data_IF_969246104866
#
_entry.id   IF_969246104866
#
_cell.length_a   1.000
_cell.length_b   1.000
_cell.length_c   1.000
_cell.angle_alpha   90.00
_cell.angle_beta   90.00
_cell.angle_gamma   90.00
#
_symmetry.space_group_name_H-M   'P 1'
#
loop_
_entity.id
_entity.type
_entity.pdbx_description
1 polymer ?
#
# COMPACT_ATOMS: atom_id res chain seq x y z
N UNK A 1 -20.71 -68.10 2.81
CA UNK A 1 -20.43 -67.05 4.26
C UNK A 1 -21.91 -65.80 4.40
N UNK A 2 -22.58 -66.13 5.47
CA UNK A 2 -23.43 -65.17 5.74
C UNK A 2 -22.99 -64.06 6.13
N UNK A 3 -23.46 -62.27 5.76
CA UNK A 3 -23.08 -61.46 6.44
C UNK A 3 -23.62 -60.91 7.81
N UNK A 4 -22.79 -60.69 8.63
CA UNK A 4 -23.04 -60.37 10.42
C UNK A 4 -24.31 -59.21 10.17
N UNK A 5 -25.34 -59.63 10.43
CA UNK A 5 -26.87 -58.55 10.72
C UNK A 5 -26.41 -57.62 11.55
N UNK A 6 -25.38 -57.69 12.48
CA UNK A 6 -25.12 -56.55 13.48
C UNK A 6 -24.68 -55.69 12.68
N UNK A 7 -23.68 -56.01 12.01
CA UNK A 7 -22.92 -54.70 10.87
C UNK A 7 -23.89 -53.91 10.03
N UNK A 8 -24.67 -54.97 9.94
CA UNK A 8 -25.50 -53.98 8.53
C UNK A 8 -26.79 -53.28 9.34
N UNK A 9 -27.15 -53.82 10.55
CA UNK A 9 -27.76 -52.86 11.37
C UNK A 9 -27.49 -51.85 12.00
N UNK A 10 -26.14 -51.67 12.73
CA UNK A 10 -25.23 -50.52 12.70
C UNK A 10 -25.01 -49.66 11.23
N UNK A 11 -25.09 -49.78 10.34
CA UNK A 11 -24.77 -49.31 9.44
C UNK A 11 -26.43 -48.88 9.04
N UNK A 12 -27.61 -48.93 9.41
CA UNK A 12 -28.79 -48.30 9.06
C UNK A 12 -29.29 -47.89 9.84
N UNK A 13 -28.68 -47.50 11.34
CA UNK A 13 -28.75 -46.61 12.20
C UNK A 13 -27.92 -45.89 12.78
N UNK A 14 -27.09 -45.23 11.57
CA UNK A 14 -26.34 -43.87 12.02
C UNK A 14 -26.19 -43.03 10.54
N UNK A 15 -27.83 -42.49 10.76
CA UNK A 15 -27.90 -41.74 10.37
C UNK A 15 -26.93 -40.42 9.94
N UNK A 16 -25.64 -40.37 10.63
CA UNK A 16 -24.72 -39.34 10.42
C UNK A 16 -23.46 -39.84 9.80
N UNK A 17 -23.76 -41.48 9.28
CA UNK A 17 -22.77 -41.84 8.22
C UNK A 17 -23.51 -41.86 6.96
N UNK A 18 -24.73 -41.60 6.65
CA UNK A 18 -25.71 -41.38 5.67
C UNK A 18 -25.11 -40.44 4.46
N UNK A 19 -25.00 -39.41 5.29
CA UNK A 19 -24.60 -37.82 4.28
C UNK A 19 -23.14 -37.43 4.64
N UNK A 20 -22.57 -38.64 5.15
CA UNK A 20 -20.67 -38.51 5.10
C UNK A 20 -20.61 -39.21 3.79
N UNK A 21 -20.60 -38.38 2.46
CA UNK A 21 -19.83 -39.19 1.16
C UNK A 21 -18.77 -39.44 1.71
N UNK A 22 -18.04 -41.25 1.37
CA UNK A 22 -16.91 -41.15 1.22
C UNK A 22 -15.85 -40.19 1.09
N UNK A 23 -15.21 -39.63 1.91
CA UNK A 23 -13.85 -38.47 1.44
C UNK A 23 -13.23 -38.83 -0.14
N UNK A 24 -13.84 -38.98 -0.97
CA UNK A 24 -13.30 -38.99 -2.10
C UNK A 24 -11.60 -38.19 -1.96
N UNK A 25 -10.74 -38.97 -1.38
CA UNK A 25 -9.64 -38.53 -1.67
C UNK A 25 -9.17 -37.55 -2.51
N UNK A 26 -9.30 -36.50 -2.11
CA UNK A 26 -9.39 -34.83 -3.12
C UNK A 26 -7.91 -35.44 -3.60
N UNK A 27 -7.62 -35.46 -4.89
CA UNK A 27 -6.91 -35.94 -5.27
C UNK A 27 -5.54 -35.06 -5.06
N UNK A 28 -4.08 -35.38 -5.04
CA UNK A 28 -3.37 -34.26 -4.84
C UNK A 28 -2.94 -34.19 -6.24
N UNK A 29 -3.35 -32.48 -6.11
CA UNK A 29 -2.99 -32.05 -7.43
C UNK A 29 -1.65 -31.77 -7.24
N UNK A 30 -0.74 -31.65 -8.18
CA UNK A 30 0.46 -31.47 -8.66
C UNK A 30 0.39 -30.60 -9.64
N UNK A 31 0.89 -29.13 -9.85
CA UNK A 31 1.04 -28.18 -10.59
C UNK A 31 2.82 -27.68 -10.92
N UNK A 32 2.88 -27.18 -11.96
CA UNK A 32 4.31 -26.60 -12.23
C UNK A 32 4.24 -24.82 -12.30
N UNK A 33 5.09 -24.33 -11.09
CA UNK A 33 4.82 -22.85 -10.76
C UNK A 33 6.06 -22.14 -11.18
N UNK A 34 6.20 -20.98 -12.17
CA UNK A 34 7.30 -20.63 -12.10
C UNK A 34 7.52 -19.30 -10.66
N UNK A 35 6.94 -19.14 -10.08
CA UNK A 35 6.69 -17.83 -9.03
C UNK A 35 6.38 -18.74 -7.75
N UNK A 36 6.71 -18.72 -6.81
CA UNK A 36 7.81 -17.65 -5.85
C UNK A 36 9.43 -18.14 -6.26
N UNK A 37 8.93 -19.64 -6.26
CA UNK A 37 10.44 -20.16 -7.11
C UNK A 37 9.88 -21.28 -8.20
N UNK A 38 10.76 -21.39 -9.50
CA UNK A 38 10.03 -22.24 -10.17
C UNK A 38 10.48 -23.83 -10.00
N UNK A 39 9.00 -24.40 -9.93
CA UNK A 39 8.90 -26.01 -9.56
C UNK A 39 7.84 -26.74 -9.57
N UNK A 40 7.82 -28.03 -8.75
CA UNK A 40 6.71 -28.28 -8.60
C UNK A 40 5.97 -28.62 -7.10
N UNK A 41 4.66 -27.89 -7.25
CA UNK A 41 3.89 -27.65 -6.22
C UNK A 41 2.89 -28.30 -6.29
N UNK A 42 2.48 -29.08 -4.88
CA UNK A 42 1.42 -29.89 -4.41
C UNK A 42 0.42 -29.44 -4.03
N UNK A 43 -0.87 -29.24 -4.11
CA UNK A 43 -1.86 -28.62 -3.72
C UNK A 43 -2.45 -29.87 -2.38
N UNK A 44 -2.89 -29.60 -1.05
CA UNK A 44 -3.54 -30.75 0.09
C UNK A 44 -4.41 -30.64 0.37
N UNK A 45 -5.53 -30.70 0.41
CA UNK A 45 -6.94 -30.11 0.61
C UNK A 45 -7.25 -29.97 2.41
N UNK A 46 -7.43 -28.43 2.22
CA UNK A 46 -7.15 -28.39 3.61
C UNK A 46 -6.13 -27.69 4.57
N UNK A 47 -4.66 -27.85 3.86
CA UNK A 47 -3.34 -27.09 4.20
C UNK A 47 -2.83 -26.41 3.15
N UNK A 48 -3.26 -26.28 1.85
CA UNK A 48 -3.01 -25.54 1.15
C UNK A 48 -2.28 -25.93 0.02
N UNK A 49 -0.90 -25.01 -0.47
CA UNK A 49 -0.08 -25.23 -1.70
C UNK A 49 0.98 -25.66 -0.80
N UNK A 50 2.08 -26.28 -1.16
CA UNK A 50 3.41 -26.96 -0.76
C UNK A 50 4.28 -26.74 -1.96
N UNK A 51 5.65 -26.77 -1.70
CA UNK A 51 6.42 -26.32 -3.01
C UNK A 51 7.31 -27.94 -2.50
N UNK A 52 7.38 -28.55 -3.83
CA UNK A 52 7.86 -30.53 -3.38
C UNK A 52 8.85 -30.72 -3.83
N UNK A 53 9.49 -30.13 -5.36
CA UNK A 53 10.51 -29.69 -5.76
C UNK A 53 11.23 -28.61 -6.61
N UNK A 54 12.26 -28.43 -6.53
CA UNK A 54 12.63 -26.79 -7.07
C UNK A 54 13.47 -27.55 -8.77
N UNK A 55 13.26 -26.88 -9.88
CA UNK A 55 13.90 -27.05 -10.78
C UNK A 55 15.26 -26.62 -11.32
N UNK A 56 15.87 -27.52 -10.99
CA UNK A 56 17.79 -27.76 -11.23
C UNK A 56 18.20 -26.90 -12.31
N UNK A 57 18.94 -25.65 -12.44
CA UNK A 57 19.25 -24.79 -13.11
C UNK A 57 20.39 -25.68 -13.31
N UNK A 58 20.48 -25.99 -14.60
CA UNK A 58 21.58 -26.75 -15.35
C UNK A 58 22.45 -25.73 -15.22
N UNK A 59 23.89 -25.94 -14.35
CA UNK A 59 24.42 -25.25 -14.62
C UNK A 59 25.67 -25.46 -15.60
N UNK A 60 25.70 -24.59 -16.81
CA UNK A 60 26.45 -24.86 -18.09
C UNK A 60 28.12 -24.82 -17.72
N UNK A 61 28.52 -25.42 -16.37
CA UNK A 61 30.06 -25.53 -16.00
C UNK A 61 30.68 -26.75 -16.48
N UNK A 62 30.38 -28.02 -17.35
CA UNK A 62 30.54 -28.97 -17.93
C UNK A 62 30.99 -28.72 -19.13
N UNK A 63 32.23 -28.76 -19.24
CA UNK A 63 32.83 -28.44 -20.55
C UNK A 63 32.64 -29.00 -22.01
N UNK A 64 31.94 -28.61 -22.76
CA UNK A 64 31.19 -29.50 -24.02
C UNK A 64 32.43 -29.66 -24.44
N UNK A 65 32.73 -31.10 -24.67
CA UNK A 65 33.48 -31.44 -25.87
C UNK A 65 32.94 -31.48 -26.75
N UNK A 66 33.38 -30.40 -27.96
CA UNK A 66 32.67 -30.32 -29.20
C UNK A 66 33.31 -31.76 -30.17
N UNK A 67 32.50 -32.71 -30.29
CA UNK A 67 32.74 -33.56 -31.43
C UNK A 67 31.75 -33.33 -32.50
N UNK A 68 32.63 -32.55 -33.47
CA UNK A 68 32.10 -32.32 -34.73
C UNK A 68 31.64 -33.55 -35.18
N UNK A 69 30.39 -33.81 -36.14
CA UNK A 69 29.93 -34.68 -36.71
C UNK A 69 28.40 -34.68 -36.96
N UNK A 70 28.21 -33.85 -38.10
CA UNK A 70 27.13 -33.93 -39.27
C UNK A 70 25.85 -34.60 -39.10
N UNK A 71 24.48 -34.62 -38.82
CA UNK A 71 23.46 -35.27 -39.63
C UNK A 71 22.31 -34.42 -38.86
N UNK A 72 21.71 -33.84 -40.29
CA UNK A 72 20.04 -34.05 -40.29
C UNK A 72 19.06 -33.30 -38.89
N UNK A 73 17.84 -32.86 -39.26
CA UNK A 73 17.23 -32.37 -38.58
C UNK A 73 16.10 -32.98 -38.49
N UNK A 74 15.88 -33.84 -36.97
CA UNK A 74 15.57 -33.86 -36.51
C UNK A 74 14.86 -33.53 -35.20
N UNK A 75 13.44 -33.32 -35.16
CA UNK A 75 12.58 -32.55 -33.96
C UNK A 75 13.08 -32.49 -32.74
N UNK A 76 13.53 -31.35 -32.32
CA UNK A 76 14.03 -30.91 -31.60
C UNK A 76 13.67 -31.52 -29.89
N UNK A 77 14.54 -32.40 -29.46
CA UNK A 77 13.57 -32.86 -28.01
C UNK A 77 13.60 -31.83 -26.89
N UNK A 78 12.04 -31.57 -26.48
CA UNK A 78 12.06 -30.25 -25.64
C UNK A 78 13.06 -30.63 -24.23
N UNK A 79 14.58 -29.92 -23.29
CA UNK A 79 15.12 -30.02 -23.00
C UNK A 79 14.04 -30.87 -21.44
N UNK A 80 14.30 -32.12 -21.11
CA UNK A 80 13.75 -32.75 -19.83
C UNK A 80 14.31 -31.91 -18.43
N UNK A 81 13.38 -31.25 -18.03
CA UNK A 81 13.38 -30.26 -16.83
C UNK A 81 13.89 -31.65 -16.12
N UNK A 82 14.97 -31.17 -15.31
CA UNK A 82 15.65 -31.60 -14.24
C UNK A 82 14.76 -31.18 -13.34
N UNK A 83 14.40 -31.92 -12.32
CA UNK A 83 13.88 -31.47 -10.84
C UNK A 83 14.32 -31.99 -9.34
N UNK A 84 14.54 -31.30 -9.14
CA UNK A 84 15.71 -32.11 -7.70
C UNK A 84 14.12 -32.15 -6.41
N UNK A 85 14.02 -32.83 -5.73
CA UNK A 85 12.93 -33.18 -4.67
C UNK A 85 13.44 -32.87 -3.62
N UNK A 86 12.20 -31.82 -2.49
CA UNK A 86 12.71 -31.40 -1.72
C UNK A 86 12.43 -32.70 -0.15
N UNK A 87 13.34 -32.54 0.73
CA UNK A 87 13.43 -33.53 1.61
C UNK A 87 12.28 -33.41 2.61
N UNK A 88 11.75 -31.88 2.85
CA UNK A 88 10.43 -31.55 3.46
C UNK A 88 9.54 -30.55 2.50
N UNK A 89 8.49 -30.67 2.17
CA UNK A 89 7.73 -29.90 1.85
C UNK A 89 7.75 -28.85 2.27
N UNK A 90 7.57 -27.62 1.49
CA UNK A 90 8.04 -26.09 1.84
C UNK A 90 6.55 -25.72 1.84
N UNK A 91 5.59 -25.04 3.01
CA UNK A 91 4.43 -24.53 2.64
C UNK A 91 4.44 -23.54 2.13
N UNK A 92 3.84 -23.25 1.17
CA UNK A 92 3.04 -21.34 0.38
C UNK A 92 2.05 -20.71 1.36
N UNK A 93 2.40 -19.58 1.21
CA UNK A 93 1.32 -18.81 1.61
C UNK A 93 0.83 -17.70 0.70
N UNK A 94 -0.47 -17.20 0.20
CA UNK A 94 -0.79 -16.42 -0.37
C UNK A 94 -0.98 -14.97 1.05
N UNK A 95 -0.25 -14.28 0.13
CA UNK A 95 -0.49 -12.98 0.85
C UNK A 95 -1.17 -11.46 0.35
N UNK A 96 -2.42 -11.22 1.00
CA UNK A 96 -3.42 -10.50 0.31
C UNK A 96 -3.16 -9.24 -0.09
N UNK A 97 -2.08 -8.38 1.04
CA UNK A 97 -2.10 -7.22 0.59
C UNK A 97 -0.77 -7.06 -0.87
N UNK A 98 0.21 -7.87 -0.99
CA UNK A 98 1.22 -8.12 -2.05
C UNK A 98 0.73 -9.02 -3.19
N UNK A 99 -0.80 -9.40 -2.96
CA UNK A 99 -1.32 -10.03 -4.15
C UNK A 99 -0.50 -11.27 -4.54
N UNK A 100 0.35 -12.01 -4.01
CA UNK A 100 1.64 -13.06 -4.46
C UNK A 100 1.55 -14.12 -3.57
N UNK A 101 2.14 -15.38 -3.53
CA UNK A 101 2.58 -16.80 -3.30
C UNK A 101 3.67 -16.78 -2.41
N UNK A 102 4.06 -16.84 -1.59
CA UNK A 102 5.41 -16.78 -1.09
C UNK A 102 5.43 -18.12 -0.35
N UNK A 103 6.92 -18.91 -0.47
CA UNK A 103 7.20 -19.86 0.93
C UNK A 103 7.17 -19.42 2.17
N UNK A 104 7.13 -19.78 3.10
CA UNK A 104 6.44 -19.75 4.56
C UNK A 104 8.02 -18.81 5.17
N UNK A 105 9.50 -19.60 4.64
CA UNK A 105 10.35 -19.02 5.52
C UNK A 105 10.57 -17.63 4.61
N UNK A 106 9.64 -17.48 3.51
CA UNK A 106 10.55 -16.05 2.94
C UNK A 106 9.41 -15.26 3.44
N UNK A 107 8.23 -15.69 3.61
CA UNK A 107 7.04 -14.99 4.48
C UNK A 107 7.03 -14.65 6.05
N UNK A 108 7.97 -15.48 6.65
CA UNK A 108 8.40 -15.69 7.98
C UNK A 108 9.52 -14.38 8.22
N UNK A 109 10.16 -14.51 7.27
CA UNK A 109 11.42 -13.07 7.04
C UNK A 109 10.92 -12.18 6.81
N UNK A 110 9.92 -11.90 6.25
CA UNK A 110 8.99 -10.71 5.64
C UNK A 110 8.47 -9.73 6.84
N UNK A 111 7.67 -10.84 7.67
CA UNK A 111 7.01 -10.62 8.68
C UNK A 111 7.57 -9.93 9.64
N UNK A 112 7.82 -8.93 10.82
CA UNK A 112 8.21 -8.58 11.72
C UNK A 112 6.87 -7.56 12.72
N UNK A 113 7.33 -8.21 13.68
CA UNK A 113 6.50 -7.22 15.13
C UNK A 113 7.27 -6.53 15.42
N UNK A 114 6.66 -5.18 15.85
CA UNK A 114 7.21 -4.59 16.86
C UNK A 114 6.30 -3.30 17.77
N UNK A 115 6.78 -3.22 18.45
CA UNK A 115 5.73 -1.93 19.52
C UNK A 115 6.10 -0.40 19.08
N UNK A 116 5.30 -0.17 18.71
CA UNK A 116 4.94 0.86 18.08
C UNK A 116 4.02 2.21 19.44
N UNK A 117 4.88 3.61 19.42
CA UNK A 117 3.99 4.67 20.21
C UNK A 117 2.56 5.09 19.44
N UNK A 118 1.43 5.01 19.77
CA UNK A 118 0.22 5.21 19.09
C UNK A 118 0.42 7.16 19.19
N UNK A 119 -0.48 7.83 18.51
CA UNK A 119 -0.54 9.39 18.81
C UNK A 119 -0.67 9.88 20.60
N UNK A 120 -1.41 9.00 20.97
CA UNK A 120 -1.74 9.10 22.69
C UNK A 120 -0.48 8.62 23.66
N UNK A 121 0.62 8.07 22.77
CA UNK A 121 1.78 7.56 23.93
C UNK A 121 1.75 6.72 23.87
N UNK A 122 0.60 5.19 24.33
CA UNK A 122 0.33 4.28 23.99
C UNK A 122 1.31 3.21 22.84
N UNK A 123 1.75 2.14 24.23
CA UNK A 123 2.71 1.28 23.49
C UNK A 123 1.83 0.17 22.86
N UNK A 124 1.77 0.04 21.50
CA UNK A 124 0.92 -1.04 20.83
C UNK A 124 1.79 -2.16 19.90
N UNK A 125 1.48 -2.83 19.80
CA UNK A 125 2.16 -4.02 19.18
C UNK A 125 1.35 -4.07 18.02
N UNK A 126 2.53 -3.94 16.55
CA UNK A 126 1.95 -3.64 15.18
C UNK A 126 2.77 -4.96 14.82
N UNK A 127 1.89 -5.80 13.99
CA UNK A 127 2.87 -6.16 12.90
C UNK A 127 2.59 -5.85 11.53
N UNK A 128 4.05 -5.71 11.00
CA UNK A 128 4.41 -5.00 9.46
C UNK A 128 4.73 -6.06 8.75
N UNK A 129 4.72 -6.22 7.29
CA UNK A 129 5.26 -7.07 6.36
C UNK A 129 5.93 -6.02 5.08
N UNK A 130 6.81 -6.86 4.85
CA UNK A 130 7.89 -6.22 4.03
C UNK A 130 7.49 -6.63 2.76
N UNK A 131 6.80 -5.54 1.70
CA UNK A 131 6.63 -5.52 0.05
C UNK A 131 8.11 -5.67 -0.77
N UNK A 132 8.32 -4.95 -0.45
CA UNK A 132 9.72 -4.34 -1.05
C UNK A 132 11.27 -4.19 -0.56
N UNK A 133 12.44 -3.58 -1.23
CA UNK A 133 13.29 -3.79 -0.20
C UNK A 133 13.09 -2.98 0.50
N UNK A 134 12.69 -2.11 0.52
CA UNK A 134 12.31 -0.58 1.77
C UNK A 134 11.14 -0.27 2.26
N UNK A 135 10.03 -0.57 1.56
CA UNK A 135 8.51 -0.19 2.16
C UNK A 135 7.80 -1.85 2.93
N UNK A 136 7.70 -1.52 3.73
CA UNK A 136 6.89 -1.95 5.33
C UNK A 136 5.60 -1.51 4.91
N UNK A 137 4.16 -2.47 5.20
CA UNK A 137 3.48 -2.14 5.41
C UNK A 137 2.57 -2.90 6.85
N UNK A 138 1.90 -2.08 7.43
CA UNK A 138 1.19 -2.52 9.06
C UNK A 138 -0.11 -3.12 8.03
N UNK A 139 0.01 -4.37 9.12
CA UNK A 139 -1.47 -5.82 8.45
C UNK A 139 -1.58 -6.09 9.52
N UNK A 140 -1.30 -5.79 10.81
CA UNK A 140 -1.46 -6.65 12.01
C UNK A 140 -2.17 -5.95 12.71
N UNK A 141 -3.10 -5.60 13.77
CA UNK A 141 -3.37 -5.04 15.11
C UNK A 141 -2.84 -5.86 16.21
N UNK A 142 -2.45 -5.55 17.19
CA UNK A 142 -2.63 -5.90 18.58
C UNK A 142 -2.56 -7.29 18.80
N UNK A 143 -3.94 -8.16 18.17
CA UNK A 143 -4.31 -9.08 18.24
C UNK A 143 -4.12 -10.17 17.47
N UNK A 144 -3.42 -9.82 16.15
CA UNK A 144 -3.08 -10.58 15.59
C UNK A 144 -3.73 -10.80 14.14
N UNK A 145 -5.15 -9.60 14.05
CA UNK A 145 -5.99 -9.76 13.29
C UNK A 145 -5.17 -9.08 11.90
N UNK A 146 -5.29 -9.17 11.17
CA UNK A 146 -5.22 -9.01 9.90
C UNK A 146 -6.25 -7.68 9.79
N UNK A 147 -5.38 -6.50 9.09
CA UNK A 147 -5.93 -5.39 9.06
C UNK A 147 -6.78 -5.51 7.50
N UNK A 148 -7.89 -5.59 6.86
CA UNK A 148 -8.24 -5.09 5.57
C UNK A 148 -7.63 -3.98 5.00
N UNK A 149 -7.41 -3.54 4.14
CA UNK A 149 -6.73 -2.24 3.68
C UNK A 149 -8.14 -1.91 2.99
N UNK A 150 -7.87 -0.47 3.05
CA UNK A 150 -9.44 0.54 2.90
C UNK A 150 -10.12 -0.29 1.58
N UNK A 151 -11.41 -0.70 1.52
CA UNK A 151 -11.84 -1.85 0.56
C UNK A 151 -12.07 -0.60 -0.87
N UNK A 152 -12.44 0.90 -0.18
CA UNK A 152 -12.46 1.94 -1.25
C UNK A 152 -11.20 2.50 -2.34
N UNK A 153 -10.31 1.04 -2.48
CA UNK A 153 -9.38 1.01 -2.88
C UNK A 153 -7.96 2.26 -2.41
N UNK A 154 -8.06 2.66 -0.94
CA UNK A 154 -6.83 3.33 -0.31
C UNK A 154 -5.75 2.19 -0.31
N UNK A 155 -4.37 2.92 -0.92
CA UNK A 155 -3.46 1.75 -0.41
C UNK A 155 -3.04 1.82 1.03
N UNK A 156 -2.70 0.78 1.24
CA UNK A 156 -2.06 0.67 2.84
C UNK A 156 -1.20 1.39 3.03
N UNK A 157 -1.38 2.08 4.37
CA UNK A 157 -0.13 3.00 5.16
C UNK A 157 1.38 2.11 4.40
N UNK A 158 2.02 2.82 4.07
CA UNK A 158 3.29 2.22 3.87
C UNK A 158 4.32 3.22 4.96
N UNK A 159 5.60 2.20 5.60
CA UNK A 159 6.17 2.92 6.45
C UNK A 159 7.60 2.00 6.23
N UNK A 160 8.64 2.97 6.59
CA UNK A 160 10.17 2.22 6.49
C UNK A 160 10.86 1.85 8.01
N UNK A 161 11.82 1.03 8.04
CA UNK A 161 12.09 1.03 8.78
C UNK A 161 13.46 1.40 9.19
N UNK A 162 13.65 2.20 10.14
CA UNK A 162 14.53 3.36 10.56
C UNK A 162 15.30 2.28 11.05
N UNK A 163 16.92 1.82 10.81
CA UNK A 163 17.60 1.53 11.20
C UNK A 163 18.79 1.96 12.23
N UNK A 164 18.55 2.90 12.48
CA UNK A 164 19.39 3.67 13.17
C UNK A 164 18.40 4.06 14.61
N UNK A 165 17.10 4.08 14.28
CA UNK A 165 16.39 4.19 15.79
C UNK A 165 15.39 3.21 16.19
N UNK A 166 15.73 1.84 15.13
CA UNK A 166 15.17 0.41 15.23
C UNK A 166 13.61 0.45 15.25
N UNK A 167 12.73 2.08 15.11
CA UNK A 167 11.81 2.11 14.52
C UNK A 167 10.64 2.26 13.77
N UNK A 168 9.45 1.94 13.28
CA UNK A 168 8.78 1.95 11.93
C UNK A 168 8.46 3.31 12.01
N UNK A 169 9.23 4.39 11.04
CA UNK A 169 8.50 5.37 11.11
C UNK A 169 7.30 5.92 9.40
N UNK A 170 6.59 6.15 9.00
CA UNK A 170 6.05 6.81 8.09
C UNK A 170 6.99 6.96 6.84
N UNK A 171 6.48 6.22 5.38
CA UNK A 171 7.21 6.92 4.40
C UNK A 171 7.60 7.83 4.24
N UNK A 172 8.42 8.77 4.06
CA UNK A 172 8.72 9.99 3.34
C UNK A 172 8.49 9.62 2.22
N UNK A 173 8.75 11.01 1.37
CA UNK A 173 8.70 11.29 -0.05
C UNK A 173 9.85 10.59 -0.99
N UNK A 174 10.57 10.75 0.13
CA UNK A 174 12.08 10.23 -0.41
C UNK A 174 12.98 9.43 -0.25
N UNK A 175 12.03 8.30 0.45
CA UNK A 175 12.28 6.74 0.60
C UNK A 175 11.50 5.78 0.01
N UNK A 176 10.38 6.80 -1.43
CA UNK A 176 9.69 5.98 -2.03
C UNK A 176 10.88 5.29 -3.11
N UNK A 177 11.04 4.25 -3.59
CA UNK A 177 12.20 3.67 -4.52
C UNK A 177 11.30 4.72 -5.68
N UNK A 178 10.37 4.55 -5.90
CA UNK A 178 9.68 5.68 -7.34
C UNK A 178 10.07 7.34 -7.52
N UNK A 179 10.45 7.64 -6.17
CA UNK A 179 10.34 9.15 -6.11
C UNK A 179 11.56 9.64 -6.58
N UNK A 180 11.15 9.94 -8.04
CA UNK A 180 12.19 10.81 -9.34
C UNK A 180 12.44 12.11 -8.26
N UNK A 181 13.81 12.76 -7.76
CA UNK A 181 13.50 13.84 -7.19
C UNK A 181 14.12 14.89 -8.63
N UNK A 182 12.74 15.43 -9.19
CA UNK A 182 12.44 16.75 -9.83
C UNK A 182 13.52 17.65 -9.34
N UNK A 183 14.40 17.50 -11.00
CA UNK A 183 15.85 18.59 -10.95
C UNK A 183 15.91 19.45 -10.44
N UNK A 184 16.83 19.58 -8.89
CA UNK A 184 17.27 20.83 -8.27
C UNK A 184 17.86 22.33 -9.39
N UNK A 185 17.21 22.40 -10.41
CA UNK A 185 17.89 23.65 -10.93
C UNK A 185 16.60 24.29 -10.57
N UNK A 186 16.12 24.60 -9.26
CA UNK A 186 15.61 26.05 -8.35
C UNK A 186 16.83 26.29 -7.86
N UNK A 187 17.42 27.17 -7.29
CA UNK A 187 18.50 27.38 -6.73
C UNK A 187 18.03 27.60 -4.77
N UNK A 188 18.35 27.32 -4.39
CA UNK A 188 17.62 26.95 -3.14
C UNK A 188 17.15 28.06 -2.35
N UNK A 189 15.97 28.69 -2.44
CA UNK A 189 15.22 29.13 -1.42
C UNK A 189 14.27 28.73 -0.29
N UNK A 190 14.84 28.77 1.16
CA UNK A 190 13.68 28.80 1.91
C UNK A 190 14.48 27.27 2.54
N UNK A 191 15.32 27.90 3.99
CA UNK A 191 15.32 26.52 4.81
C UNK A 191 14.39 26.20 5.78
N UNK A 192 12.97 26.67 5.99
CA UNK A 192 12.03 26.44 6.43
C UNK A 192 11.00 25.02 5.59
N UNK A 193 11.44 24.07 4.97
CA UNK A 193 11.03 22.79 4.41
C UNK A 193 10.56 21.80 5.48
N UNK A 194 9.88 22.60 6.89
CA UNK A 194 9.24 21.35 6.87
C UNK A 194 7.79 20.49 6.82
N UNK A 195 7.79 21.10 5.64
CA UNK A 195 6.49 20.38 4.60
C UNK A 195 7.47 19.10 3.85
N UNK A 196 8.51 18.27 4.31
CA UNK A 196 8.57 17.01 3.51
C UNK A 196 7.47 15.87 3.87
N UNK A 197 6.08 16.24 3.17
CA UNK A 197 4.73 15.52 3.25
C UNK A 197 4.80 13.96 3.04
N UNK A 198 4.69 13.45 4.35
CA UNK A 198 4.54 11.63 4.06
C UNK A 198 3.62 11.47 2.92
N UNK A 199 4.20 10.30 2.00
CA UNK A 199 3.17 10.24 0.89
C UNK A 199 2.28 9.09 1.82
N UNK A 200 1.94 8.92 2.92
CA UNK A 200 0.69 8.32 2.93
C UNK A 200 -0.28 8.95 2.28
N UNK A 201 -1.17 8.73 0.87
CA UNK A 201 -2.25 9.44 0.20
C UNK A 201 -3.25 9.94 1.05
N UNK A 202 -3.70 9.46 2.13
CA UNK A 202 -4.96 9.98 2.46
C UNK A 202 -5.50 9.56 3.84
N UNK A 203 -4.53 9.53 4.91
CA UNK A 203 -4.55 10.37 6.06
C UNK A 203 -3.68 11.86 7.05
N UNK A 204 -4.20 12.80 6.09
CA UNK A 204 -4.11 13.92 7.16
C UNK A 204 -5.96 14.09 7.74
N UNK A 205 -5.99 13.00 8.53
CA UNK A 205 -6.98 13.61 9.67
C UNK A 205 -7.07 14.98 10.00
N UNK A 206 -7.95 15.97 9.40
CA UNK A 206 -8.04 17.00 9.55
C UNK A 206 -6.93 17.91 10.47
N UNK A 207 -6.21 18.77 10.24
CA UNK A 207 -6.20 19.28 11.34
C UNK A 207 -7.08 20.50 12.36
N UNK A 208 -7.51 20.07 13.69
CA UNK A 208 -8.08 21.34 13.90
C UNK A 208 -7.30 22.30 14.21
N UNK A 209 -7.99 23.29 13.10
CA UNK A 209 -7.46 24.82 13.54
C UNK A 209 -7.21 25.57 12.02
N UNK A 210 -7.01 25.01 11.19
CA UNK A 210 -7.26 25.55 9.51
C UNK A 210 -8.63 26.42 9.00
N UNK A 211 -8.59 27.64 9.67
CA UNK A 211 -9.62 28.51 9.61
C UNK A 211 -9.82 28.98 8.01
N UNK A 212 -9.97 28.23 7.14
CA UNK A 212 -9.72 28.95 6.09
C UNK A 212 -11.35 28.24 5.17
N UNK A 213 -12.22 28.65 5.71
CA UNK A 213 -13.27 28.84 4.91
C UNK A 213 -13.49 29.70 4.06
N UNK A 214 -13.70 29.48 2.98
CA UNK A 214 -14.45 30.23 1.97
C UNK A 214 -15.34 29.56 1.14
N UNK A 215 -16.49 29.70 0.49
CA UNK A 215 -17.66 28.87 0.13
C UNK A 215 -17.28 29.83 -1.51
N UNK A 216 -16.55 29.16 -2.66
CA UNK A 216 -16.85 29.66 -4.08
C UNK A 216 -18.07 29.24 -3.99
N UNK A 217 -18.97 30.06 -4.78
CA UNK A 217 -19.95 29.91 -5.93
C UNK A 217 -20.37 28.89 -6.33
N UNK A 218 -21.33 28.42 -7.40
CA UNK A 218 -21.61 27.71 -8.63
C UNK A 218 -22.43 29.15 -9.49
N UNK A 219 -21.20 28.74 -10.72
CA UNK A 219 -21.75 29.81 -11.53
C UNK A 219 -22.05 29.15 -12.82
N UNK A 220 -23.80 28.98 -13.06
CA UNK A 220 -24.31 28.72 -14.19
C UNK A 220 -23.69 28.98 -15.58
N UNK A 221 -24.13 28.17 -16.44
CA UNK A 221 -24.45 27.90 -17.40
C UNK A 221 -25.25 26.98 -18.10
N UNK A 222 -26.42 27.26 -18.76
CA UNK A 222 -27.37 25.90 -18.63
C UNK A 222 -26.78 26.17 -20.69
N UNK A 223 -26.99 25.19 -21.40
CA UNK A 223 -27.74 24.68 -22.20
C UNK A 223 -28.40 23.29 -22.86
N UNK A 224 -29.34 23.38 -22.89
CA UNK A 224 -30.18 22.41 -23.57
C UNK A 224 -30.32 22.18 -24.96
N UNK A 225 -30.52 20.30 -25.27
CA UNK A 225 -30.96 20.46 -26.32
C UNK A 225 -31.34 18.76 -26.50
N UNK A 226 -32.40 18.02 -26.32
CA UNK A 226 -33.04 17.21 -26.84
C UNK A 226 -32.40 15.88 -27.68
N UNK A 227 -33.16 14.58 -27.60
CA UNK A 227 -33.17 13.33 -27.96
C UNK A 227 -32.94 12.65 -29.04
N UNK A 228 -32.45 11.68 -28.45
CA UNK A 228 -32.88 10.45 -29.36
C UNK A 228 -31.47 9.35 -30.29
N UNK A 229 -31.36 8.01 -30.22
CA UNK A 229 -30.43 7.05 -30.80
C UNK A 229 -30.23 6.36 -31.88
N UNK A 230 -29.25 6.27 -32.52
CA UNK A 230 -28.71 5.59 -33.88
C UNK A 230 -27.82 4.80 -33.61
N UNK A 231 -27.78 3.23 -34.04
CA UNK A 231 -26.87 2.12 -34.16
C UNK A 231 -26.17 2.64 -35.49
N UNK A 232 -24.66 2.28 -35.20
CA UNK A 232 -24.08 1.38 -36.71
C UNK A 232 -22.63 1.39 -36.43
N UNK A 233 -22.31 -0.16 -36.42
CA UNK A 233 -20.85 -0.73 -36.97
C UNK A 233 -19.99 0.25 -37.83
N UNK A 234 -18.96 0.93 -37.63
CA UNK A 234 -17.60 -0.11 -38.77
C UNK A 234 -16.36 0.73 -38.46
N UNK A 235 -15.12 -0.37 -38.73
CA UNK A 235 -13.41 0.18 -38.35
C UNK A 235 -13.81 0.68 -39.88
N UNK A 236 -12.18 1.37 -40.13
CA UNK A 236 -11.07 2.13 -39.63
C UNK A 236 -10.53 3.17 -40.91
N UNK A 237 -9.60 3.92 -41.16
CA UNK A 237 -8.52 4.41 -40.74
C UNK A 237 -7.81 5.85 -40.95
N UNK A 238 -6.90 6.21 -40.13
CA UNK A 238 -5.94 7.23 -41.04
C UNK A 238 -5.89 8.52 -40.73
N UNK A 239 -4.98 9.09 -40.56
CA UNK A 239 -4.38 10.66 -41.35
C UNK A 239 -4.97 11.83 -39.91
N UNK A 240 -4.17 12.00 -39.19
CA UNK A 240 -4.13 13.81 -38.71
C UNK A 240 -3.37 14.75 -39.65
N UNK A 241 -4.01 15.44 -40.22
CA UNK A 241 -3.20 16.60 -40.45
C UNK A 241 -2.76 17.91 -39.54
N UNK A 242 -1.38 18.14 -39.87
CA UNK A 242 -0.71 19.34 -39.40
C UNK A 242 -1.37 20.39 -39.17
N UNK A 243 -0.90 21.05 -37.74
CA UNK A 243 -0.66 23.06 -37.82
C UNK A 243 -1.39 23.37 -38.16
N UNK A 244 -1.92 24.33 -37.41
CA UNK A 244 -2.40 25.66 -37.44
C UNK A 244 -2.53 26.64 -36.19
N UNK A 245 -1.79 27.63 -35.99
CA UNK A 245 -1.93 29.15 -35.15
C UNK A 245 -2.17 28.81 -33.82
N UNK A 246 -1.31 29.31 -33.11
CA UNK A 246 -1.19 29.75 -32.05
C UNK A 246 -1.73 31.45 -31.92
N UNK A 247 -2.76 32.14 -31.17
CA UNK A 247 -3.45 33.56 -30.97
C UNK A 247 -1.76 34.02 -30.48
N UNK A 248 -1.16 35.51 -30.76
CA UNK A 248 -0.74 36.01 -30.53
C UNK A 248 -1.08 36.79 -29.26
N UNK A 249 -0.43 36.60 -28.13
CA UNK A 249 -0.54 37.11 -26.77
C UNK A 249 0.14 38.42 -26.91
N UNK A 250 -1.36 39.56 -25.95
CA UNK A 250 -0.99 40.82 -26.07
C UNK A 250 -0.13 41.15 -24.73
N UNK A 251 0.70 42.17 -25.02
CA UNK A 251 1.34 42.51 -23.80
C UNK A 251 0.82 43.65 -23.25
N UNK A 252 0.40 43.00 -21.95
CA UNK A 252 -0.20 43.80 -20.78
C UNK A 252 -0.27 42.88 -19.79
N UNK A 253 0.87 42.74 -19.47
CA UNK A 253 1.63 42.43 -18.01
C UNK A 253 2.10 43.33 -17.50
N UNK A 254 1.54 43.78 -16.04
CA UNK A 254 2.26 44.85 -15.12
C UNK A 254 3.74 44.63 -15.36
N UNK A 255 4.52 45.44 -15.37
CA UNK A 255 6.06 44.97 -15.31
C UNK A 255 6.52 44.45 -13.73
N UNK A 256 6.98 43.17 -14.18
CA UNK A 256 7.42 42.07 -12.90
C UNK A 256 8.00 43.49 -11.48
N UNK A 257 8.78 44.42 -11.89
CA UNK A 257 8.94 45.05 -10.94
C UNK A 257 7.78 45.62 -10.18
N UNK A 258 6.70 45.95 -10.77
CA UNK A 258 5.44 46.55 -9.92
C UNK A 258 4.77 45.60 -9.12
N UNK A 259 4.48 44.56 -9.97
CA UNK A 259 4.11 43.49 -9.05
C UNK A 259 4.96 42.89 -7.92
N UNK A 260 6.21 43.05 -7.70
CA UNK A 260 7.32 43.29 -6.60
C UNK A 260 7.17 43.98 -5.90
N UNK A 261 6.75 45.66 -6.35
CA UNK A 261 6.87 46.32 -5.29
C UNK A 261 5.39 46.12 -4.64
N UNK A 262 4.47 46.09 -5.47
CA UNK A 262 2.65 45.33 -4.99
C UNK A 262 3.24 44.44 -3.51
N UNK A 263 3.96 43.34 -3.27
CA UNK A 263 3.89 42.46 -2.88
C UNK A 263 4.60 42.37 -1.55
N UNK A 264 5.76 43.52 -1.68
CA UNK A 264 6.54 44.26 -0.41
C UNK A 264 5.44 44.82 0.15
N UNK A 265 4.84 45.64 -0.10
CA UNK A 265 3.57 46.79 0.70
C UNK A 265 2.31 45.92 1.36
N UNK A 266 2.06 44.44 0.14
CA UNK A 266 0.99 43.64 1.38
C UNK A 266 1.76 43.11 2.68
N UNK A 267 3.25 42.37 2.38
CA UNK A 267 3.64 42.07 3.59
C UNK A 267 3.68 43.05 4.67
N UNK A 268 4.27 44.72 4.21
CA UNK A 268 4.23 45.12 5.13
C UNK A 268 3.04 45.67 5.80
N UNK A 269 1.96 45.88 5.26
CA UNK A 269 0.46 46.26 6.13
C UNK A 269 -0.06 44.78 6.71
N UNK A 270 0.38 43.17 6.00
CA UNK A 270 0.21 42.42 7.44
C UNK A 270 1.17 42.82 8.61
N UNK A 271 2.62 42.69 8.53
CA UNK A 271 3.22 42.69 9.44
C UNK A 271 2.52 43.90 10.69
N UNK A 272 2.20 45.55 9.86
CA UNK A 272 1.89 46.24 10.94
C UNK A 272 0.47 45.81 11.90
N UNK A 273 -0.14 44.97 10.87
CA UNK A 273 -1.76 44.42 11.13
C UNK A 273 -1.14 43.80 12.75
N UNK A 274 -0.14 42.95 12.96
CA UNK A 274 0.23 41.92 13.30
C UNK A 274 0.58 42.27 15.32
N UNK A 275 1.33 43.30 14.45
CA UNK A 275 2.00 44.24 15.80
C UNK A 275 0.75 45.43 16.64
N UNK A 276 -0.25 45.53 15.38
CA UNK A 276 -1.43 46.38 16.04
C UNK A 276 -2.20 45.14 17.08
N UNK A 277 -2.13 44.02 16.80
CA UNK A 277 -2.97 43.06 17.61
C UNK A 277 -2.29 42.67 18.97
N UNK A 278 -1.12 42.73 19.00
CA UNK A 278 -0.09 42.26 19.95
C UNK A 278 -0.30 43.90 20.78
N UNK A 279 -0.17 44.70 20.71
CA UNK A 279 -0.39 45.89 21.47
C UNK A 279 -1.55 46.14 22.39
N UNK A 280 -2.87 45.95 20.95
CA UNK A 280 -3.98 45.72 22.10
C UNK A 280 -4.34 44.83 23.31
N UNK A 281 -3.29 43.73 23.14
CA UNK A 281 -3.83 42.87 24.40
C UNK A 281 -2.81 43.01 25.45
N UNK A 282 -1.84 44.01 25.71
CA UNK A 282 -1.32 44.07 26.91
C UNK A 282 -1.99 44.83 27.57
N UNK A 283 -2.99 46.02 27.05
CA UNK A 283 -3.25 46.94 27.89
C UNK A 283 -4.78 45.90 28.87
N UNK A 284 -5.10 44.84 28.63
CA UNK A 284 -6.45 44.80 28.77
C UNK A 284 -6.06 43.25 29.67
N UNK A 285 -4.69 43.30 30.46
CA UNK A 285 -4.50 42.22 31.54
C UNK A 285 -4.38 42.93 32.39
N UNK A 286 -4.39 44.27 33.47
CA UNK A 286 -4.06 44.66 34.65
C UNK A 286 -5.49 44.98 35.28
N UNK A 287 -6.40 44.75 34.76
CA UNK A 287 -7.75 44.56 35.45
C UNK A 287 -8.45 43.31 35.66
N UNK A 288 -7.71 42.19 36.22
CA UNK A 288 -8.75 41.32 37.08
C UNK A 288 -8.14 40.90 38.18
N UNK A 289 -9.37 42.07 39.39
CA UNK A 289 -9.20 41.79 40.64
C UNK A 289 -9.11 40.08 41.21
N UNK A 290 -8.43 39.78 41.95
CA UNK A 290 -8.69 38.83 42.90
C UNK A 290 -9.77 38.32 43.81
N UNK A 291 -10.42 37.45 43.28
CA UNK A 291 -11.38 36.76 44.52
C UNK A 291 -10.63 35.30 45.07
N UNK A 292 -10.08 35.66 46.20
CA UNK A 292 -10.24 34.61 47.04
C UNK A 292 -10.78 33.47 47.49
N UNK A 293 -10.95 32.17 46.82
CA UNK A 293 -12.16 31.45 47.29
C UNK A 293 -11.65 30.14 48.26
N UNK A 294 -11.79 30.69 49.81
CA UNK A 294 -11.26 29.44 50.70
C UNK A 294 -11.74 28.12 50.75
N UNK A 295 -10.71 26.82 50.69
CA UNK A 295 -11.87 25.77 50.56
C UNK A 295 -11.34 25.24 51.88
N UNK A 296 -12.37 25.06 53.02
CA UNK A 296 -12.26 24.81 54.12
C UNK A 296 -11.94 22.98 54.03
N UNK A 297 -10.81 22.21 54.15
CA UNK A 297 -10.83 21.00 54.57
C UNK A 297 -11.88 20.16 55.80
N UNK A 298 -12.59 19.16 55.73
CA UNK A 298 -13.08 18.40 56.70
C UNK A 298 -12.73 16.94 56.46
N UNK A 299 -12.09 17.00 57.82
CA UNK A 299 -11.54 15.37 57.86
C UNK A 299 -12.66 14.47 58.48
N UNK A 300 -13.16 13.00 57.87
CA UNK A 300 -14.19 12.34 58.54
C UNK A 300 -13.17 11.01 58.85
N UNK A 301 -13.26 11.07 59.73
CA UNK A 301 -12.96 9.56 60.87
C UNK A 301 -14.00 8.53 60.71
N UNK A 302 -14.05 7.25 60.29
CA UNK A 302 -14.71 6.13 61.07
C UNK A 302 -13.94 4.91 60.00
#
# INVERSE_FOLDING_TARGET
MAPNLFVATQKAFQPHKWFKSPKSEKSRVVEEWSSPVPGRYESIPGRGWFLIATLKERTEDSPKTITEGDSAASAKPSPSKEYTTLERPVPVKYHQVAKRHFLEPEYNRRKRTLTIKDKRGKEIQAGYFRIDDVTWIRCWDEHGTFIPGDVTGGEYQRWVFDTQTQQFRHMLKRDDPNYVRSRRNSPDRDLDSHSQDSVSDKYRSSRPGSTKNSPSMPSSQANSIRYMPSNTTSNPPSQLPSRQSSPKRNDSLPSLEEAKATLRRLAREHEEAAAALTRSRTDSKEHVQQFERGRAAARVEN
#
